data_IF_180617492469
#
_entry.id   IF_180617492469
#
_cell.length_a   1.000
_cell.length_b   1.000
_cell.length_c   1.000
_cell.angle_alpha   90.00
_cell.angle_beta   90.00
_cell.angle_gamma   90.00
#
_symmetry.space_group_name_H-M   'P 1'
#
loop_
_entity.id
_entity.type
_entity.pdbx_description
1 polymer ?
#
# COMPACT_ATOMS: atom_id res chain seq x y z
N UNK A 1 -7.88 10.21 -10.91
CA UNK A 1 -8.25 9.69 -12.17
C UNK A 1 -6.63 9.69 -11.99
N UNK A 2 -5.50 8.61 -11.93
CA UNK A 2 -4.41 7.96 -12.31
C UNK A 2 -3.84 7.59 -13.27
N UNK A 3 -3.14 8.68 -14.19
CA UNK A 3 -2.43 8.16 -15.64
C UNK A 3 -1.35 7.43 -15.59
N UNK A 4 -1.18 6.22 -15.94
CA UNK A 4 0.02 5.86 -15.79
C UNK A 4 0.43 4.58 -17.14
N UNK A 5 1.28 4.11 -17.17
CA UNK A 5 1.73 3.40 -18.35
C UNK A 5 1.16 2.06 -18.08
N UNK A 6 0.34 1.50 -18.45
CA UNK A 6 0.05 -0.23 -18.06
C UNK A 6 0.76 -1.56 -18.39
N UNK A 7 1.77 -1.13 -19.10
CA UNK A 7 2.97 -1.87 -18.92
C UNK A 7 4.07 -1.80 -17.57
N UNK A 8 4.23 -0.31 -17.34
CA UNK A 8 4.59 0.25 -15.62
C UNK A 8 3.89 -0.70 -14.61
N UNK A 9 2.55 -0.69 -14.77
CA UNK A 9 1.47 -0.80 -13.88
C UNK A 9 1.83 -2.63 -13.65
N UNK A 10 1.68 -3.13 -15.01
CA UNK A 10 1.87 -4.71 -15.05
C UNK A 10 3.39 -5.12 -14.37
N UNK A 11 4.59 -4.93 -14.56
CA UNK A 11 5.48 -4.52 -14.08
C UNK A 11 5.64 -4.53 -12.68
N UNK A 12 5.08 -3.05 -12.10
CA UNK A 12 5.29 -3.50 -10.96
C UNK A 12 4.03 -3.90 -9.38
N UNK A 13 3.09 -4.40 -10.60
CA UNK A 13 2.06 -5.64 -9.96
C UNK A 13 3.00 -7.00 -9.94
N UNK A 14 3.93 -7.32 -10.58
CA UNK A 14 4.44 -8.63 -11.38
C UNK A 14 5.63 -8.27 -9.82
N UNK A 15 6.12 -7.27 -9.11
CA UNK A 15 7.18 -7.17 -8.34
C UNK A 15 6.26 -7.30 -6.97
N UNK A 16 4.96 -6.56 -7.33
CA UNK A 16 4.31 -6.55 -5.58
C UNK A 16 4.60 -7.75 -5.10
N UNK A 17 3.22 -8.79 -6.11
CA UNK A 17 3.01 -10.24 -6.02
C UNK A 17 3.99 -11.05 -5.61
N UNK A 18 5.39 -10.52 -6.45
CA UNK A 18 6.58 -11.71 -5.52
C UNK A 18 6.82 -11.35 -4.51
N UNK A 19 6.89 -10.06 -3.86
CA UNK A 19 7.48 -9.66 -2.15
C UNK A 19 6.10 -9.74 -1.96
N UNK A 20 4.95 -10.68 -2.11
CA UNK A 20 4.03 -10.99 -1.07
C UNK A 20 4.17 -12.27 -0.78
N UNK A 21 4.38 -12.95 -2.28
CA UNK A 21 4.52 -14.45 -1.91
C UNK A 21 6.01 -14.57 -1.05
N UNK A 22 7.35 -13.70 -1.46
CA UNK A 22 8.07 -13.97 -0.17
C UNK A 22 7.89 -13.30 0.94
N UNK A 23 7.50 -13.18 1.46
CA UNK A 23 6.65 -12.93 2.61
C UNK A 23 5.98 -13.69 3.46
N UNK A 24 4.99 -14.11 3.00
CA UNK A 24 3.75 -14.80 3.63
C UNK A 24 4.37 -16.55 3.07
N UNK A 25 5.40 -16.72 2.21
CA UNK A 25 5.53 -18.24 1.87
C UNK A 25 3.78 -18.81 2.11
N UNK A 26 2.76 -18.46 2.01
CA UNK A 26 1.56 -19.21 1.02
C UNK A 26 0.67 -18.97 2.92
N UNK A 27 0.93 -18.55 3.56
CA UNK A 27 0.38 -18.12 5.01
C UNK A 27 0.51 -17.40 6.18
N UNK A 28 -0.33 -16.33 5.88
CA UNK A 28 0.13 -15.02 7.01
C UNK A 28 -0.99 -16.29 8.56
N UNK A 29 0.15 -16.80 9.35
CA UNK A 29 -0.13 -17.15 10.28
C UNK A 29 -0.80 -16.46 11.47
N UNK A 30 -0.41 -15.23 11.19
CA UNK A 30 -1.01 -14.89 12.65
C UNK A 30 -2.57 -13.92 12.48
N UNK A 31 -2.75 -13.78 11.08
CA UNK A 31 -4.07 -13.12 10.56
C UNK A 31 -5.09 -14.10 10.82
N UNK A 32 -4.99 -15.46 11.37
CA UNK A 32 -5.91 -15.85 11.61
C UNK A 32 -6.38 -16.31 13.52
N UNK A 33 -5.70 -14.92 13.97
CA UNK A 33 -6.31 -15.03 15.36
C UNK A 33 -6.63 -13.46 15.79
N UNK A 34 -7.19 -12.43 14.74
CA UNK A 34 -7.52 -11.72 14.50
C UNK A 34 -8.95 -11.62 13.83
N UNK A 35 -9.47 -10.99 14.76
CA UNK A 35 -10.91 -10.89 14.47
C UNK A 35 -10.59 -10.33 12.94
N UNK A 36 -12.11 -10.19 11.95
CA UNK A 36 -12.05 -10.08 10.38
C UNK A 36 -13.06 -9.03 10.90
N UNK A 37 -12.56 -7.79 10.97
CA UNK A 37 -13.48 -6.20 11.08
C UNK A 37 -13.03 -5.44 10.62
N UNK A 38 -13.48 -4.22 9.75
CA UNK A 38 -12.83 -3.31 8.93
C UNK A 38 -12.54 -2.30 10.06
N UNK A 39 -11.05 -2.04 9.28
CA UNK A 39 -10.26 -0.51 10.27
C UNK A 39 -9.68 0.36 9.58
N UNK A 40 -9.40 1.67 9.74
CA UNK A 40 -8.74 2.39 9.05
C UNK A 40 -7.50 2.48 9.66
N UNK A 41 -6.24 3.02 9.34
CA UNK A 41 -5.11 3.55 9.51
C UNK A 41 -4.27 4.11 8.38
N UNK A 42 -3.29 4.33 8.89
CA UNK A 42 -2.55 6.13 8.59
C UNK A 42 -1.34 5.16 7.84
N UNK A 43 -0.19 6.02 6.67
CA UNK A 43 0.86 5.70 6.85
C UNK A 43 1.76 7.13 7.09
N UNK A 44 2.30 7.47 8.24
CA UNK A 44 2.69 8.59 8.10
C UNK A 44 4.43 8.79 8.11
N UNK A 45 4.64 9.70 7.71
CA UNK A 45 5.92 10.07 7.59
C UNK A 45 7.15 10.27 8.57
N UNK A 46 7.77 9.66 9.00
CA UNK A 46 8.82 9.87 10.22
C UNK A 46 9.78 11.11 9.85
N UNK A 47 10.39 11.16 8.76
CA UNK A 47 11.03 12.32 8.14
C UNK A 47 10.40 12.92 6.72
N UNK A 48 10.97 14.05 6.75
CA UNK A 48 10.87 14.92 5.32
C UNK A 48 11.81 14.17 4.25
N UNK A 49 10.69 14.13 3.04
CA UNK A 49 11.86 13.86 2.23
C UNK A 49 10.80 14.28 0.61
N UNK A 50 11.06 13.59 -0.24
CA UNK A 50 10.09 13.82 -1.80
C UNK A 50 9.94 12.29 -2.14
N UNK A 51 8.47 12.05 -2.26
CA UNK A 51 7.59 11.25 -2.47
C UNK A 51 8.12 10.40 -3.82
N UNK A 52 7.91 9.43 -3.99
CA UNK A 52 8.69 8.28 -5.03
C UNK A 52 7.60 6.87 -4.38
N UNK A 53 6.90 6.03 -5.28
CA UNK A 53 6.01 4.97 -5.42
C UNK A 53 4.88 4.72 -5.70
N UNK A 54 4.48 6.12 -6.43
CA UNK A 54 3.11 5.96 -6.97
C UNK A 54 2.60 5.06 -7.78
N UNK A 55 2.96 4.24 -8.28
CA UNK A 55 2.36 3.31 -9.18
C UNK A 55 2.25 2.14 -8.45
N UNK A 56 2.94 2.11 -6.56
CA UNK A 56 3.24 0.83 -6.52
C UNK A 56 1.59 0.75 -5.32
N UNK A 57 1.20 2.30 -5.04
CA UNK A 57 0.63 3.04 -4.63
C UNK A 57 -1.21 2.41 -5.43
N UNK A 58 -0.72 2.92 -6.42
CA UNK A 58 -2.11 2.25 -7.44
C UNK A 58 -2.30 1.05 -7.67
N UNK A 59 -1.06 0.19 -7.06
CA UNK A 59 -1.40 -1.29 -7.57
C UNK A 59 -1.74 -1.75 -6.02
N UNK A 60 -1.63 -1.57 -4.95
CA UNK A 60 -2.35 -1.48 -3.80
C UNK A 60 -3.91 -1.08 -3.41
N UNK A 61 -4.73 -0.07 -4.03
CA UNK A 61 -5.44 0.21 -4.42
C UNK A 61 -6.69 -0.09 -5.17
N UNK A 62 -5.90 -1.01 -6.39
CA UNK A 62 -6.80 -1.99 -7.28
C UNK A 62 -7.11 -3.05 -6.62
N UNK A 63 -5.65 -3.60 -6.18
CA UNK A 63 -6.12 -4.86 -5.31
C UNK A 63 -6.49 -5.26 -4.02
N UNK A 64 -6.37 -4.39 -3.22
CA UNK A 64 -7.23 -4.61 -1.89
C UNK A 64 -7.80 -3.43 -1.66
N UNK A 65 -8.69 -2.78 -1.87
CA UNK A 65 -9.76 -1.75 -2.44
C UNK A 65 -9.33 -0.97 -1.04
N UNK A 66 -7.89 -0.13 -0.89
CA UNK A 66 -7.36 0.40 -0.05
C UNK A 66 -7.41 1.54 -0.85
N UNK A 67 -7.83 3.20 -0.57
CA UNK A 67 -7.83 4.07 -0.78
C UNK A 67 -6.37 4.66 -0.58
N UNK A 68 -6.26 5.38 -1.45
CA UNK A 68 -4.42 5.00 -1.59
C UNK A 68 -3.87 7.05 -1.90
N UNK A 69 -2.89 7.69 -1.24
CA UNK A 69 -2.66 8.88 -1.14
C UNK A 69 -3.27 10.23 -2.09
N UNK A 70 -2.62 11.33 -1.26
CA UNK A 70 -2.84 12.57 -1.94
C UNK A 70 -1.49 13.73 -1.92
N UNK A 71 -0.29 12.84 -2.68
CA UNK A 71 0.84 12.98 -3.15
C UNK A 71 1.35 12.39 -4.31
N UNK A 72 1.76 12.55 -4.92
CA UNK A 72 2.29 12.75 -6.44
C UNK A 72 4.19 11.98 -6.69
N UNK A 73 3.99 11.60 -7.15
CA UNK A 73 5.76 11.41 -7.60
C UNK A 73 6.76 12.66 -7.71
N UNK A 74 7.49 12.55 -7.32
CA UNK A 74 8.07 13.87 -7.13
C UNK A 74 7.78 15.35 -6.41
N UNK A 75 6.75 14.93 -5.55
CA UNK A 75 6.22 16.23 -4.02
C UNK A 75 6.92 15.90 -3.07
N UNK A 76 7.17 17.26 -2.48
CA UNK A 76 8.12 17.14 -0.66
C UNK A 76 6.94 16.95 0.25
N UNK A 77 7.46 16.17 1.25
CA UNK A 77 6.73 16.20 2.27
C UNK A 77 7.68 16.26 3.67
N UNK A 78 6.66 16.57 4.80
CA UNK A 78 7.46 16.60 5.76
C UNK A 78 7.45 15.64 6.76
N UNK A 79 8.20 15.54 7.74
CA UNK A 79 7.54 14.12 9.14
C UNK A 79 6.16 14.95 9.77
N UNK A 80 5.57 14.14 9.85
CA UNK A 80 4.59 14.07 10.39
C UNK A 80 3.14 13.74 9.45
N UNK A 81 3.29 13.89 8.47
CA UNK A 81 2.70 14.07 7.02
C UNK A 81 1.84 12.60 6.96
N UNK A 82 0.58 12.65 6.56
CA UNK A 82 -0.39 11.26 6.66
C UNK A 82 0.15 10.99 4.64
N UNK A 83 0.77 10.03 4.73
CA UNK A 83 0.99 9.83 3.12
C UNK A 83 -0.29 9.27 2.55
N UNK A 84 -0.58 7.92 3.17
CA UNK A 84 -2.05 7.16 2.70
C UNK A 84 -2.96 7.13 3.85
N UNK A 85 -4.25 7.09 3.50
CA UNK A 85 -5.26 6.88 4.41
C UNK A 85 -5.90 5.29 4.15
N UNK A 86 -5.20 4.05 4.58
CA UNK A 86 -6.24 2.79 3.82
C UNK A 86 -7.13 2.45 5.03
N UNK A 87 -8.00 1.89 4.13
CA UNK A 87 -9.42 1.46 4.73
C UNK A 87 -9.32 -0.28 4.08
N UNK A 88 -9.37 -1.04 5.09
CA UNK A 88 -9.94 -2.29 4.86
C UNK A 88 -10.61 -3.00 6.07
N UNK A 89 -10.06 -4.47 5.72
CA UNK A 89 -10.03 -5.71 6.84
C UNK A 89 -8.92 -5.59 7.45
N UNK A 90 -9.14 -5.65 9.11
CA UNK A 90 -7.55 -5.94 9.98
C UNK A 90 -6.75 -6.81 9.68
N UNK A 91 -7.08 -7.72 8.69
CA UNK A 91 -6.15 -8.96 8.08
C UNK A 91 -5.37 -8.49 7.13
N UNK A 92 -6.45 -7.83 6.06
CA UNK A 92 -5.32 -7.41 4.83
C UNK A 92 -4.80 -6.19 5.48
N UNK A 93 -5.04 -5.23 5.80
CA UNK A 93 -4.29 -4.16 6.40
C UNK A 93 -3.17 -4.75 7.27
N UNK A 94 -3.05 -5.86 8.14
CA UNK A 94 -2.13 -6.54 8.85
C UNK A 94 -1.24 -7.93 8.20
N UNK A 95 -1.50 -8.49 6.93
CA UNK A 95 -1.61 -9.33 6.08
C UNK A 95 -0.03 -8.87 5.03
N UNK A 96 0.57 -7.99 6.07
CA UNK A 96 1.83 -7.57 4.97
C UNK A 96 3.60 -7.91 5.80
#
# INVERSE_FOLDING_TARGET
MFYYDINLYNAARTVFENTLLEDTNNNDLISWLVPNRKAQAYIVANDQGVFVGEIFAIVLEKQFDIKSCSLKDGEFFTSGTKIFNLEGSVRMLLSV
#
